data_IF_166017549818
#
_entry.id   IF_166017549818
#
_cell.length_a   1.000
_cell.length_b   1.000
_cell.length_c   1.000
_cell.angle_alpha   90.00
_cell.angle_beta   90.00
_cell.angle_gamma   90.00
#
_symmetry.space_group_name_H-M   'P 1'
#
loop_
_entity.id
_entity.type
_entity.pdbx_description
1 polymer ?
#
# COMPACT_ATOMS: atom_id res chain seq x y z
N UNK A 1 0.75 9.04 -22.75
CA UNK A 1 0.52 9.03 -24.14
C UNK A 1 -0.67 9.74 -24.56
N UNK A 2 -1.67 10.64 -23.76
CA UNK A 2 -1.72 11.66 -24.03
C UNK A 2 -1.30 12.86 -24.77
N UNK A 3 -0.01 13.63 -23.84
CA UNK A 3 1.21 14.35 -24.32
C UNK A 3 1.92 13.70 -25.54
N UNK A 4 1.96 12.32 -25.70
CA UNK A 4 2.76 12.29 -26.82
C UNK A 4 1.99 11.97 -28.01
N UNK A 5 0.26 11.93 -28.06
CA UNK A 5 -0.21 12.02 -29.45
C UNK A 5 -0.38 13.81 -29.29
N UNK A 6 -0.34 14.68 -28.55
CA UNK A 6 -0.23 16.23 -28.54
C UNK A 6 1.13 16.41 -29.49
N UNK A 7 2.39 15.67 -29.07
CA UNK A 7 3.65 16.17 -29.87
C UNK A 7 3.62 15.44 -31.47
N UNK A 8 3.03 14.92 -31.50
CA UNK A 8 2.15 14.06 -33.31
C UNK A 8 1.54 14.91 -33.68
N UNK A 9 0.53 15.36 -32.98
CA UNK A 9 0.02 16.38 -34.38
C UNK A 9 -0.01 17.25 -34.26
N UNK A 10 1.23 18.21 -34.02
CA UNK A 10 1.72 19.56 -34.37
C UNK A 10 0.88 20.65 -34.04
N UNK A 11 0.04 20.51 -32.96
CA UNK A 11 -1.17 21.90 -32.94
C UNK A 11 -0.56 22.95 -32.48
N UNK A 12 -1.32 24.17 -32.72
CA UNK A 12 -1.04 25.35 -32.32
C UNK A 12 -0.86 25.43 -30.67
N UNK A 13 0.29 26.34 -30.38
CA UNK A 13 0.51 26.33 -29.06
C UNK A 13 -0.34 26.52 -27.92
N UNK A 14 -1.73 27.06 -27.94
CA UNK A 14 -2.71 27.54 -27.12
C UNK A 14 -3.90 26.54 -27.42
N UNK A 15 -4.06 26.05 -28.15
CA UNK A 15 -4.47 24.44 -28.03
C UNK A 15 -3.83 22.92 -27.35
N UNK A 16 -2.77 23.25 -27.28
CA UNK A 16 -1.43 22.26 -26.72
C UNK A 16 -1.65 22.64 -25.59
N UNK A 17 -1.68 24.08 -25.02
CA UNK A 17 -1.57 24.02 -23.59
C UNK A 17 -3.22 23.70 -22.62
N UNK A 18 -3.91 24.10 -23.18
CA UNK A 18 -5.48 23.79 -22.71
C UNK A 18 -5.41 22.35 -22.82
N UNK A 19 -5.45 21.84 -23.71
CA UNK A 19 -5.18 20.24 -23.46
C UNK A 19 -4.61 19.57 -22.51
N UNK A 20 -2.94 20.15 -22.65
CA UNK A 20 -2.26 19.92 -21.62
C UNK A 20 -2.64 19.98 -19.81
N UNK A 21 -3.68 20.93 -19.71
CA UNK A 21 -4.23 21.50 -18.75
C UNK A 21 -5.20 20.81 -18.06
N UNK A 22 -6.00 20.10 -19.30
CA UNK A 22 -7.69 19.46 -19.32
C UNK A 22 -6.97 17.73 -18.67
N UNK A 23 -5.90 17.51 -19.48
CA UNK A 23 -5.39 16.42 -19.16
C UNK A 23 -5.03 15.97 -17.93
N UNK A 24 -4.57 16.86 -17.03
CA UNK A 24 -3.76 17.45 -15.81
C UNK A 24 -4.59 17.49 -15.14
N UNK A 25 -6.16 17.43 -15.06
CA UNK A 25 -7.08 17.81 -14.37
C UNK A 25 -7.58 16.60 -14.42
N UNK A 26 -7.82 15.81 -15.48
CA UNK A 26 -8.24 14.25 -15.70
C UNK A 26 -7.49 13.47 -14.70
N UNK A 27 -6.28 13.53 -15.05
CA UNK A 27 -5.20 12.46 -14.26
C UNK A 27 -5.21 12.58 -12.79
N UNK A 28 -5.08 14.14 -12.33
CA UNK A 28 -5.36 14.30 -10.83
C UNK A 28 -6.40 13.51 -10.27
N UNK A 29 -7.87 13.77 -10.36
CA UNK A 29 -9.05 13.21 -10.33
C UNK A 29 -8.68 11.54 -10.14
N UNK A 30 -8.17 10.87 -11.41
CA UNK A 30 -7.56 9.43 -11.67
C UNK A 30 -6.67 9.04 -10.12
N UNK A 31 -5.46 10.17 -9.58
CA UNK A 31 -4.31 9.32 -8.69
C UNK A 31 -5.03 9.32 -7.39
N UNK A 32 -6.18 10.52 -7.16
CA UNK A 32 -6.36 10.53 -5.69
C UNK A 32 -7.25 8.90 -5.73
N UNK A 33 -7.93 8.36 -6.47
CA UNK A 33 -8.58 7.25 -5.92
C UNK A 33 -7.55 6.21 -6.38
N UNK A 34 -6.36 6.27 -6.70
CA UNK A 34 -5.41 5.23 -7.32
C UNK A 34 -4.57 5.25 -5.66
N UNK A 35 -4.81 6.29 -4.97
CA UNK A 35 -4.10 6.31 -3.74
C UNK A 35 -4.71 6.05 -2.26
N UNK A 36 -6.49 5.83 -2.54
CA UNK A 36 -7.35 5.55 -1.65
C UNK A 36 -7.28 4.07 -1.81
N UNK A 37 -7.02 3.00 -2.51
CA UNK A 37 -7.29 1.89 -2.17
C UNK A 37 -6.06 1.34 -1.64
N UNK A 38 -5.24 1.65 -1.64
CA UNK A 38 -4.10 1.17 -0.51
C UNK A 38 -4.63 1.57 0.74
N UNK A 39 -4.67 2.74 0.79
CA UNK A 39 -4.87 3.62 2.64
C UNK A 39 -6.11 2.13 3.36
N UNK A 40 -6.94 1.85 2.37
CA UNK A 40 -8.23 1.46 3.22
C UNK A 40 -8.04 0.20 2.70
N UNK A 41 -7.10 -0.98 2.06
CA UNK A 41 -6.57 -1.76 2.32
C UNK A 41 -6.02 -2.38 3.92
N UNK A 42 -4.93 -1.20 3.55
CA UNK A 42 -3.94 -1.03 4.81
C UNK A 42 -4.32 -0.89 6.15
N UNK A 43 -5.36 0.12 6.44
CA UNK A 43 -6.20 -0.15 7.37
C UNK A 43 -7.02 -1.02 7.87
N UNK A 44 -7.36 -1.59 6.88
CA UNK A 44 -8.13 -2.68 7.10
C UNK A 44 -7.08 -3.97 7.46
N UNK A 45 -5.93 -3.78 7.68
CA UNK A 45 -5.27 -5.03 7.18
C UNK A 45 -4.30 -5.02 8.58
N UNK A 46 -4.33 -3.44 9.11
CA UNK A 46 -4.10 -3.47 10.27
C UNK A 46 -5.11 -4.13 11.22
N UNK A 47 -6.32 -3.53 11.33
CA UNK A 47 -7.36 -3.81 11.95
C UNK A 47 -7.75 -5.46 12.68
N UNK A 48 -7.36 -6.12 10.95
CA UNK A 48 -7.33 -7.27 11.25
C UNK A 48 -5.91 -8.31 11.89
N UNK A 49 -4.99 -7.98 11.62
CA UNK A 49 -3.61 -8.35 12.54
C UNK A 49 -4.01 -7.45 14.15
N UNK A 50 -4.33 -6.59 14.36
CA UNK A 50 -5.27 -6.21 15.80
C UNK A 50 -5.86 -7.15 16.29
N UNK A 51 -7.11 -7.38 15.59
CA UNK A 51 -8.15 -8.75 16.10
C UNK A 51 -7.63 -9.97 16.23
N UNK A 52 -6.52 -10.12 15.25
CA UNK A 52 -5.90 -11.70 15.69
C UNK A 52 -4.73 -11.44 16.82
N UNK A 53 -3.86 -10.24 17.13
CA UNK A 53 -3.02 -10.39 17.73
C UNK A 53 -2.99 -9.55 19.33
N UNK A 54 -4.11 -8.84 19.19
CA UNK A 54 -5.01 -8.13 20.56
C UNK A 54 -3.98 -7.28 20.74
N UNK A 55 -3.10 -6.53 19.62
CA UNK A 55 -1.54 -5.64 20.06
C UNK A 55 -1.85 -4.62 19.05
N UNK A 56 -2.20 -3.01 19.33
CA UNK A 56 -2.14 -2.11 18.71
C UNK A 56 -0.75 -1.46 18.56
N UNK A 57 -0.50 -1.91 16.98
CA UNK A 57 0.73 -1.90 16.51
C UNK A 57 0.97 -0.63 15.32
N UNK A 58 0.00 0.14 15.19
CA UNK A 58 -0.16 1.10 13.94
C UNK A 58 0.81 2.23 13.70
N UNK A 59 1.54 2.38 14.52
CA UNK A 59 3.49 2.98 14.06
C UNK A 59 3.86 2.07 13.19
N UNK A 60 4.00 0.69 13.80
CA UNK A 60 4.78 -0.31 12.45
C UNK A 60 4.43 -0.28 11.67
N UNK A 61 2.85 -0.23 11.48
CA UNK A 61 2.39 -0.18 9.81
C UNK A 61 2.16 1.13 9.36
N UNK A 62 1.99 2.43 10.28
CA UNK A 62 2.33 3.66 9.18
C UNK A 62 3.47 3.97 8.70
N UNK A 63 5.10 3.38 9.58
CA UNK A 63 6.18 3.39 9.30
C UNK A 63 6.80 2.74 7.88
N UNK A 64 6.13 1.24 7.78
CA UNK A 64 6.31 0.84 6.80
C UNK A 64 5.87 0.88 5.67
N UNK A 65 4.82 1.33 5.20
CA UNK A 65 3.99 1.97 4.44
C UNK A 65 4.46 3.13 3.95
N UNK A 66 5.17 4.34 5.08
CA UNK A 66 5.39 5.27 4.16
C UNK A 66 6.74 5.03 3.50
N UNK A 67 8.01 4.02 4.26
CA UNK A 67 8.90 3.31 3.61
C UNK A 67 8.94 2.94 2.10
N UNK A 68 8.16 2.09 2.43
CA UNK A 68 7.67 1.21 1.05
C UNK A 68 7.58 1.98 0.42
N UNK A 69 6.71 3.17 0.45
CA UNK A 69 6.44 4.20 -1.02
C UNK A 69 7.47 4.53 -1.30
N UNK A 70 8.73 5.14 -0.41
CA UNK A 70 9.99 5.88 -0.56
C UNK A 70 10.88 5.12 -1.09
N UNK A 71 10.58 4.10 -0.65
CA UNK A 71 12.23 3.01 -1.40
C UNK A 71 11.75 2.83 -2.81
N UNK A 72 10.71 2.27 -3.20
CA UNK A 72 9.72 2.33 -4.48
C UNK A 72 10.14 3.51 -5.39
N UNK A 73 9.61 4.39 -5.21
CA UNK A 73 10.13 5.82 -5.57
C UNK A 73 11.69 5.86 -5.71
N UNK A 74 12.09 6.02 -4.44
CA UNK A 74 13.98 5.87 -4.66
C UNK A 74 14.49 5.18 -6.08
N UNK A 75 14.11 3.60 -6.06
CA UNK A 75 14.56 3.18 -6.98
C UNK A 75 13.76 3.58 -8.30
N UNK A 76 12.41 3.91 -8.69
CA UNK A 76 12.34 4.33 -10.16
C UNK A 76 13.34 5.58 -10.10
N UNK A 77 13.28 6.56 -9.86
CA UNK A 77 14.27 7.77 -10.17
C UNK A 77 15.44 7.77 -9.96
N UNK A 78 16.34 6.76 -9.63
CA UNK A 78 17.53 6.01 -9.59
C UNK A 78 17.59 5.36 -10.93
N UNK A 79 17.00 4.40 -11.11
CA UNK A 79 16.89 3.55 -12.85
C UNK A 79 16.64 4.21 -13.76
N UNK A 80 15.70 5.53 -13.79
CA UNK A 80 15.37 6.53 -14.68
C UNK A 80 16.91 7.56 -15.00
N UNK A 81 17.15 7.90 -13.78
CA UNK A 81 18.53 8.66 -13.78
C UNK A 81 19.89 7.74 -14.54
N UNK A 82 19.97 6.42 -14.24
CA UNK A 82 21.01 5.57 -14.75
C UNK A 82 20.85 5.75 -16.42
N UNK A 83 19.78 5.48 -17.00
CA UNK A 83 19.41 5.28 -18.47
C UNK A 83 19.53 6.67 -18.76
N UNK A 84 19.52 7.91 -18.37
CA UNK A 84 19.70 9.18 -18.94
C UNK A 84 20.82 9.28 -19.04
N UNK A 85 21.39 9.20 -17.96
CA UNK A 85 23.21 9.00 -17.66
C UNK A 85 24.05 8.53 -18.90
N UNK A 86 23.45 7.09 -19.36
CA UNK A 86 23.82 6.05 -20.36
C UNK A 86 23.61 6.71 -21.74
N UNK A 87 22.26 7.21 -21.79
CA UNK A 87 22.11 7.99 -23.23
C UNK A 87 22.87 9.41 -23.64
N UNK A 88 23.73 9.72 -22.62
CA UNK A 88 24.48 10.84 -22.76
C UNK A 88 23.80 12.52 -22.77
N UNK A 89 23.10 12.02 -21.53
CA UNK A 89 22.01 13.73 -20.91
C UNK A 89 22.86 14.52 -20.60
N UNK A 90 22.87 15.81 -21.40
CA UNK A 90 23.80 16.90 -20.77
C UNK A 90 22.17 17.55 -20.06
N UNK A 91 23.05 17.67 -18.81
CA UNK A 91 21.74 18.89 -17.96
C UNK A 91 21.62 20.34 -18.27
N UNK A 92 22.53 20.72 -19.64
CA UNK A 92 22.72 22.55 -19.51
C UNK A 92 23.05 22.57 -20.72
N UNK A 93 22.19 22.04 -22.08
CA UNK A 93 22.17 22.06 -23.07
C UNK A 93 20.95 22.40 -23.55
N UNK A 94 20.79 23.70 -24.55
CA UNK A 94 19.48 24.11 -24.90
C UNK A 94 18.90 22.99 -25.87
N UNK A 95 20.15 22.56 -26.29
CA UNK A 95 19.71 21.38 -27.62
C UNK A 95 19.98 20.02 -27.13
N UNK A 96 18.95 18.63 -26.61
CA UNK A 96 19.28 17.79 -25.93
C UNK A 96 19.44 17.16 -27.45
N UNK A 97 20.32 16.24 -27.44
CA UNK A 97 20.69 15.04 -28.48
C UNK A 97 19.00 13.99 -29.09
N UNK A 98 18.76 13.85 -30.17
CA UNK A 98 17.88 13.57 -30.61
C UNK A 98 18.03 11.91 -29.91
N UNK A 99 18.84 11.35 -29.66
CA UNK A 99 18.97 10.12 -28.92
C UNK A 99 18.38 10.16 -27.57
N UNK A 100 18.72 10.35 -26.99
CA UNK A 100 18.33 11.47 -25.20
C UNK A 100 16.72 11.74 -25.34
N UNK A 101 16.50 12.31 -26.32
CA UNK A 101 14.76 12.32 -26.03
C UNK A 101 13.68 11.18 -26.17
N UNK A 102 14.18 10.22 -27.54
CA UNK A 102 13.96 9.18 -27.70
C UNK A 102 13.90 8.22 -26.55
N UNK A 103 15.49 8.30 -26.09
CA UNK A 103 15.37 7.40 -24.85
C UNK A 103 14.17 7.65 -23.58
N UNK A 104 13.77 8.93 -23.36
CA UNK A 104 13.20 9.48 -22.19
C UNK A 104 11.45 8.98 -22.83
N UNK A 105 11.66 9.57 -24.01
CA UNK A 105 9.93 8.81 -24.74
C UNK A 105 9.88 7.28 -24.48
N UNK A 106 11.07 6.61 -25.01
CA UNK A 106 10.84 4.66 -24.93
C UNK A 106 10.67 4.70 -23.52
N UNK A 107 11.66 5.08 -22.33
CA UNK A 107 11.20 5.10 -20.85
C UNK A 107 9.81 5.10 -20.49
N UNK A 108 9.12 6.41 -20.64
CA UNK A 108 8.18 6.65 -20.07
C UNK A 108 6.36 5.82 -21.20
N UNK A 109 6.87 5.58 -22.61
CA UNK A 109 5.78 4.40 -22.78
C UNK A 109 5.90 3.24 -22.46
N UNK A 110 7.53 2.50 -22.75
CA UNK A 110 7.05 0.91 -22.42
C UNK A 110 7.28 1.01 -20.35
N UNK A 111 8.18 1.55 -19.90
CA UNK A 111 8.39 2.18 -18.87
C UNK A 111 6.77 1.43 -17.78
N UNK A 112 5.67 2.46 -18.21
CA UNK A 112 4.72 3.49 -18.07
C UNK A 112 3.54 1.93 -18.20
N UNK A 113 3.96 1.63 -19.51
CA UNK A 113 3.01 0.38 -19.86
C UNK A 113 3.20 -0.81 -18.90
N UNK A 114 4.56 -0.81 -19.01
CA UNK A 114 5.05 -2.37 -18.18
C UNK A 114 4.49 -2.12 -16.41
N UNK A 115 4.53 -1.48 -15.53
CA UNK A 115 4.56 -0.76 -14.61
C UNK A 115 2.74 -0.81 -14.55
N UNK A 116 1.93 -0.20 -15.64
CA UNK A 116 0.47 -0.34 -15.52
C UNK A 116 -0.07 -2.06 -15.63
N UNK A 117 0.80 -2.91 -16.49
CA UNK A 117 0.47 -4.00 -16.85
C UNK A 117 0.55 -4.83 -15.39
N UNK A 118 1.96 -4.55 -14.64
CA UNK A 118 2.09 -5.00 -13.48
C UNK A 118 1.03 -5.02 -12.64
N UNK A 119 0.24 -3.53 -12.37
CA UNK A 119 -0.55 -2.47 -11.39
C UNK A 119 -1.89 -3.49 -11.57
N UNK A 120 -1.86 -3.85 -12.88
CA UNK A 120 -3.43 -4.75 -13.57
C UNK A 120 -3.04 -6.16 -12.95
N UNK A 121 -2.13 -7.16 -13.03
CA UNK A 121 -1.90 -8.10 -12.78
C UNK A 121 -1.95 -8.32 -10.79
N UNK A 122 -1.46 -7.21 -10.57
CA UNK A 122 -1.43 -7.53 -8.67
C UNK A 122 -2.68 -7.25 -8.53
N UNK A 123 -3.10 -5.92 -9.18
CA UNK A 123 -4.88 -5.20 -8.55
C UNK A 123 -6.18 -6.75 -9.13
N UNK A 124 -5.86 -7.74 -10.02
CA UNK A 124 -6.34 -8.67 -10.26
C UNK A 124 -6.10 -9.63 -9.72
N UNK A 125 -5.33 -10.09 -8.75
CA UNK A 125 -5.30 -11.38 -7.76
C UNK A 125 -5.80 -10.53 -6.13
N UNK A 126 -5.75 -9.31 -6.02
CA UNK A 126 -6.43 -8.30 -5.32
C UNK A 126 -8.35 -8.65 -5.20
N UNK A 127 -8.53 -10.23 -4.46
CA UNK A 127 -10.02 -10.55 -4.31
C UNK A 127 -10.62 -9.92 -3.06
N UNK A 128 -10.18 -7.85 -3.39
CA UNK A 128 -10.93 -7.40 -2.59
C UNK A 128 -12.38 -7.38 -2.39
N UNK A 129 -13.07 -8.52 -1.55
CA UNK A 129 -14.90 -8.87 -1.98
C UNK A 129 -14.92 -7.92 -0.69
N UNK A 130 -15.73 -6.49 -1.13
CA UNK A 130 -16.13 -5.14 -0.56
C UNK A 130 -17.27 -6.21 0.80
N UNK A 131 -17.97 -7.21 0.48
CA UNK A 131 -18.80 -7.87 1.95
C UNK A 131 -18.15 -8.35 2.65
N UNK A 132 -16.95 -8.85 2.31
CA UNK A 132 -15.85 -9.28 3.76
C UNK A 132 -15.67 -8.23 4.31
N UNK A 133 -14.93 -7.31 3.80
CA UNK A 133 -14.62 -6.18 4.30
C UNK A 133 -15.91 -5.27 5.64
N UNK A 134 -17.04 -5.20 4.62
CA UNK A 134 -17.96 -4.96 5.92
C UNK A 134 -18.58 -5.92 7.04
N UNK A 135 -18.22 -7.41 6.82
CA UNK A 135 -18.91 -8.07 7.55
C UNK A 135 -17.76 -8.39 8.30
N UNK A 136 -16.72 -7.93 8.52
CA UNK A 136 -15.20 -7.57 9.48
C UNK A 136 -15.21 -6.67 10.38
N UNK A 137 -15.68 -5.35 9.59
CA UNK A 137 -15.71 -4.40 10.53
C UNK A 137 -16.84 -4.33 11.23
N UNK A 138 -18.38 -4.79 11.05
CA UNK A 138 -19.34 -5.46 12.20
C UNK A 138 -18.81 -5.95 13.10
N UNK A 139 -18.06 -7.23 13.09
CA UNK A 139 -17.56 -7.82 13.70
C UNK A 139 -16.92 -7.32 15.14
N UNK A 140 -15.22 -6.61 14.71
CA UNK A 140 -14.78 -5.82 15.27
C UNK A 140 -15.26 -4.88 16.20
N UNK A 141 -16.32 -4.21 15.35
CA UNK A 141 -17.83 -2.97 16.81
C UNK A 141 -18.56 -3.59 17.58
N UNK A 142 -18.64 -5.12 17.10
CA UNK A 142 -18.98 -6.06 18.03
C UNK A 142 -18.44 -5.95 19.38
N UNK A 143 -17.13 -6.44 18.46
CA UNK A 143 -16.53 -6.91 19.91
C UNK A 143 -15.94 -5.98 20.96
N UNK A 144 -15.62 -4.65 19.83
CA UNK A 144 -15.22 -3.56 20.83
C UNK A 144 -16.39 -2.80 21.89
N UNK A 145 -17.89 -3.28 21.64
CA UNK A 145 -18.85 -2.68 22.37
C UNK A 145 -18.84 -3.63 23.58
N UNK A 146 -17.75 -4.63 23.85
CA UNK A 146 -18.10 -5.54 24.80
C UNK A 146 -18.80 -6.87 24.62
N UNK A 147 -19.18 -7.18 23.46
CA UNK A 147 -19.88 -8.35 22.76
C UNK A 147 -18.92 -10.11 23.33
N UNK A 148 -19.06 -10.80 23.86
CA UNK A 148 -18.48 -12.28 23.83
C UNK A 148 -18.11 -13.05 22.68
N UNK A 149 -16.59 -13.22 22.45
CA UNK A 149 -16.11 -13.87 21.27
C UNK A 149 -16.88 -15.16 20.95
N UNK A 150 -17.27 -15.70 21.73
CA UNK A 150 -18.41 -16.86 21.56
C UNK A 150 -19.70 -16.52 20.76
N UNK A 151 -20.57 -15.14 21.09
CA UNK A 151 -21.51 -15.05 20.15
C UNK A 151 -21.25 -14.50 18.70
N UNK A 152 -20.31 -15.56 18.35
CA UNK A 152 -20.13 -14.97 16.36
C UNK A 152 -20.76 -15.42 15.77
N UNK A 153 -21.72 -15.52 14.45
CA UNK A 153 -22.48 -15.74 13.63
C UNK A 153 -21.33 -16.77 12.60
N UNK A 154 -22.32 -18.33 12.26
CA UNK A 154 -21.43 -18.78 11.57
C UNK A 154 -20.36 -18.32 9.86
N UNK A 155 -21.45 -17.30 9.66
CA UNK A 155 -21.21 -16.85 8.42
C UNK A 155 -19.82 -15.66 8.21
N UNK A 156 -19.96 -15.30 9.85
CA UNK A 156 -19.18 -13.95 9.94
C UNK A 156 -17.62 -14.76 10.19
N UNK A 157 -17.56 -16.18 10.91
CA UNK A 157 -16.72 -17.08 11.77
C UNK A 157 -16.05 -17.82 10.39
N UNK A 158 -16.83 -18.19 9.24
CA UNK A 158 -16.31 -18.95 8.27
C UNK A 158 -15.61 -17.69 7.27
N UNK A 159 -15.55 -16.46 7.23
CA UNK A 159 -15.26 -15.03 6.35
C UNK A 159 -14.05 -14.79 7.51
N UNK A 160 -13.99 -14.58 9.09
CA UNK A 160 -12.65 -14.28 9.48
C UNK A 160 -11.34 -15.78 9.47
N UNK A 161 -12.42 -16.76 9.50
CA UNK A 161 -11.37 -17.91 9.08
C UNK A 161 -10.60 -17.83 8.28
N UNK A 162 -11.24 -17.64 6.86
CA UNK A 162 -10.83 -17.44 5.66
C UNK A 162 -9.56 -16.45 5.56
N UNK A 163 -10.15 -15.32 5.95
CA UNK A 163 -8.91 -14.00 5.86
C UNK A 163 -7.90 -14.03 7.02
N UNK A 164 -7.99 -14.56 7.49
CA UNK A 164 -6.89 -14.59 9.00
C UNK A 164 -6.15 -15.73 8.68
N UNK A 165 -6.94 -17.21 8.19
CA UNK A 165 -5.94 -18.05 7.91
C UNK A 165 -6.35 -19.11 9.19
N UNK A 166 -7.01 -18.76 10.38
CA UNK A 166 -6.29 -19.27 11.84
C UNK A 166 -7.62 -19.33 12.32
N UNK A 167 -8.34 -20.52 13.44
CA UNK A 167 -9.52 -20.74 13.97
C UNK A 167 -9.72 -19.11 14.51
N UNK A 168 -11.17 -18.95 14.63
CA UNK A 168 -11.84 -18.15 15.33
C UNK A 168 -11.44 -17.77 16.81
N UNK A 169 -11.53 -18.80 17.42
CA UNK A 169 -11.25 -19.45 19.20
C UNK A 169 -9.42 -18.44 19.40
N UNK A 170 -8.98 -18.75 18.40
CA UNK A 170 -7.14 -18.55 18.64
C UNK A 170 -7.07 -16.64 18.54
N UNK A 171 -7.96 -16.19 17.78
CA UNK A 171 -7.87 -14.44 17.51
C UNK A 171 -8.11 -13.98 19.08
N UNK A 172 -7.97 -12.52 18.65
CA UNK A 172 -8.00 -12.04 19.94
C UNK A 172 -6.82 -12.20 21.36
N UNK A 173 -5.80 -12.64 20.58
CA UNK A 173 -4.35 -12.89 21.24
C UNK A 173 -4.38 -13.53 22.22
N UNK A 174 -5.44 -15.08 22.24
CA UNK A 174 -5.64 -16.27 22.79
C UNK A 174 -4.48 -17.06 21.78
N UNK A 175 -4.35 -16.71 20.72
CA UNK A 175 -3.41 -17.78 19.83
C UNK A 175 -1.94 -18.21 20.61
N UNK A 176 -1.29 -19.32 20.29
CA UNK A 176 -0.02 -20.13 20.60
C UNK A 176 1.14 -19.41 20.65
N UNK A 177 1.01 -18.49 19.03
CA UNK A 177 1.94 -17.86 18.76
C UNK A 177 1.89 -16.30 19.71
N UNK A 178 1.10 -15.75 19.74
CA UNK A 178 0.70 -14.74 20.61
C UNK A 178 0.94 -15.23 22.18
N UNK A 179 0.68 -16.01 22.85
CA UNK A 179 1.13 -16.56 24.34
C UNK A 179 2.73 -16.78 24.37
N UNK A 180 3.31 -17.38 23.48
CA UNK A 180 4.80 -17.83 23.31
C UNK A 180 5.53 -16.47 23.56
N UNK A 181 5.29 -15.34 22.71
CA UNK A 181 5.79 -14.27 22.76
C UNK A 181 5.64 -13.49 23.95
N UNK A 182 4.57 -13.81 24.90
CA UNK A 182 4.01 -13.43 26.04
C UNK A 182 5.56 -14.37 27.02
N UNK A 183 5.12 -14.99 27.06
CA UNK A 183 5.98 -15.96 27.85
C UNK A 183 7.67 -15.49 27.50
N UNK A 184 8.32 -15.32 26.52
CA UNK A 184 9.45 -14.85 26.41
C UNK A 184 9.93 -13.36 26.72
N UNK A 185 8.53 -12.84 27.13
CA UNK A 185 8.81 -11.40 27.30
C UNK A 185 8.75 -10.75 29.13
N UNK A 186 8.33 -12.29 29.48
CA UNK A 186 8.08 -12.34 30.98
C UNK A 186 9.16 -12.76 31.76
N UNK A 187 10.32 -14.07 30.90
CA UNK A 187 10.86 -14.23 30.96
C UNK A 187 12.60 -12.99 30.85
N UNK A 188 12.17 -11.98 30.37
CA UNK A 188 13.35 -10.66 30.27
C UNK A 188 13.18 -9.60 31.29
N UNK A 189 12.21 -9.75 31.78
CA UNK A 189 11.77 -9.09 33.43
C UNK A 189 12.53 -10.08 34.49
N UNK A 190 13.68 -9.74 35.13
CA UNK A 190 14.05 -10.33 36.35
C UNK A 190 13.10 -8.90 37.03
N UNK A 191 12.34 -9.87 37.63
CA UNK A 191 11.16 -9.03 39.73
C UNK A 191 12.79 -8.27 40.12
N UNK A 192 13.22 -7.07 39.89
CA UNK A 192 13.31 -5.92 40.83
C UNK A 192 12.68 -6.33 42.10
N UNK A 193 13.87 -6.79 42.98
CA UNK A 193 13.41 -7.45 44.33
C UNK A 193 12.41 -6.68 45.19
N UNK A 194 11.51 -7.83 45.72
CA UNK A 194 11.03 -7.56 46.72
C UNK A 194 12.43 -7.44 47.98
N UNK A 195 12.08 -6.16 48.23
CA UNK A 195 12.97 -5.66 49.53
C UNK A 195 11.47 -5.05 50.71
N UNK A 196 10.77 -6.08 51.18
CA UNK A 196 10.07 -5.85 52.43
C UNK A 196 11.34 -5.61 53.54
N UNK A 197 10.82 -4.00 53.95
CA UNK A 197 10.83 -4.22 55.29
C UNK A 197 11.71 -2.71 56.11
N UNK A 198 11.57 -2.35 57.05
CA UNK A 198 10.40 -2.48 58.04
C UNK A 198 9.52 -1.12 58.30
#
# INVERSE_FOLDING_TARGET
>A
MCYAALFFFHLPQQYATAAMLAITVVFGIGTGGVYYIPWTVYTFLADVDEVFTGRRREGIYAGTMTFSGKLVRSVIVFTMGAILSFYGFQSKSQTQPESAVMAIALVFCVGVIALALAGIYFSAQMKLNRKAHLVVLAEVARIRAGGQISHVTADVRAVMEALIGFPYEQCWGNSTVCCDGRNKHLDRTPLVGTTRQP
#
